data_IF_130019940158
#
_entry.id   IF_130019940158
#
_cell.length_a   1.000
_cell.length_b   1.000
_cell.length_c   1.000
_cell.angle_alpha   90.00
_cell.angle_beta   90.00
_cell.angle_gamma   90.00
#
_symmetry.space_group_name_H-M   'P 1'
#
loop_
_entity.id
_entity.type
_entity.pdbx_description
1 polymer ?
#
# COMPACT_ATOMS: atom_id res chain seq x y z
N UNK A 1 -20.01 -15.99 9.33
CA UNK A 1 -19.77 -15.49 7.94
C UNK A 1 -19.90 -14.22 8.06
N UNK A 2 -21.33 -13.96 8.36
CA UNK A 2 -21.83 -12.27 8.15
C UNK A 2 -20.82 -11.24 9.49
N UNK A 3 -20.38 -11.46 10.41
CA UNK A 3 -19.56 -10.90 10.68
C UNK A 3 -18.30 -9.91 9.99
N UNK A 4 -17.31 -11.43 9.21
CA UNK A 4 -16.52 -10.78 8.80
C UNK A 4 -16.58 -9.83 7.39
N UNK A 5 -17.69 -10.18 6.59
CA UNK A 5 -18.13 -9.21 5.70
C UNK A 5 -18.69 -8.10 5.82
N UNK A 6 -19.35 -8.04 7.27
CA UNK A 6 -20.13 -6.53 7.69
C UNK A 6 -18.71 -5.85 8.20
N UNK A 7 -17.38 -6.18 8.72
CA UNK A 7 -16.06 -5.10 9.65
C UNK A 7 -15.49 -5.09 7.93
N UNK A 8 -15.58 -5.79 7.34
CA UNK A 8 -14.79 -5.08 5.81
C UNK A 8 -15.10 -4.49 4.92
N UNK A 9 -17.01 -4.84 4.61
CA UNK A 9 -17.49 -3.68 4.52
C UNK A 9 -17.63 -2.20 4.86
N UNK A 10 -17.73 -2.06 6.05
CA UNK A 10 -17.27 -0.68 7.33
C UNK A 10 -16.01 0.09 7.07
N UNK A 11 -14.75 -1.06 7.01
CA UNK A 11 -13.43 -0.78 7.05
C UNK A 11 -13.87 0.08 5.19
N UNK A 12 -13.87 -0.37 4.49
CA UNK A 12 -14.15 0.26 2.89
C UNK A 12 -14.91 1.21 2.71
N UNK A 13 -15.89 0.89 3.36
CA UNK A 13 -16.91 2.51 3.20
C UNK A 13 -15.67 3.81 3.77
N UNK A 14 -15.75 3.33 5.37
CA UNK A 14 -15.03 4.86 5.67
C UNK A 14 -13.88 4.98 4.85
N UNK A 15 -12.74 3.83 4.71
CA UNK A 15 -11.72 4.75 3.72
C UNK A 15 -12.17 5.36 2.41
N UNK A 16 -13.14 4.70 1.72
CA UNK A 16 -13.46 5.24 0.46
C UNK A 16 -14.44 6.88 1.23
N UNK A 17 -15.01 7.28 2.52
CA UNK A 17 -15.37 8.44 2.60
C UNK A 17 -14.45 9.38 3.02
N UNK A 18 -13.38 9.15 3.84
CA UNK A 18 -12.39 9.62 4.49
C UNK A 18 -11.25 10.23 3.36
N UNK A 19 -10.70 9.54 2.70
CA UNK A 19 -9.46 9.44 1.53
C UNK A 19 -10.05 10.46 0.76
N UNK A 20 -9.52 11.62 0.80
CA UNK A 20 -9.83 12.79 -0.27
C UNK A 20 -9.55 12.07 -1.90
N UNK A 21 -10.35 12.43 -2.94
CA UNK A 21 -10.60 12.46 -3.83
C UNK A 21 -9.14 12.43 -5.00
N UNK A 22 -8.65 13.63 -4.75
CA UNK A 22 -7.26 14.18 -5.23
C UNK A 22 -6.80 14.31 -4.02
N UNK A 23 -5.62 13.33 -4.19
CA UNK A 23 -4.23 13.51 -3.22
C UNK A 23 -3.64 14.21 -3.87
N UNK A 24 -3.18 15.67 -3.28
CA UNK A 24 -1.66 16.48 -3.80
C UNK A 24 -0.82 15.74 -3.07
N UNK A 25 0.67 15.83 -3.38
CA UNK A 25 1.68 14.93 -2.91
C UNK A 25 2.19 15.61 -2.44
N UNK A 26 2.57 17.62 -1.70
CA UNK A 26 2.23 18.40 -1.13
C UNK A 26 1.91 18.35 0.07
N UNK A 27 0.67 18.66 0.14
CA UNK A 27 -0.30 18.27 0.93
C UNK A 27 -0.48 17.02 1.84
N UNK A 28 -0.29 15.74 1.45
CA UNK A 28 0.04 14.35 2.09
C UNK A 28 0.90 14.28 2.72
N UNK A 29 2.33 15.07 1.89
CA UNK A 29 3.47 14.95 2.37
C UNK A 29 3.48 15.56 3.95
N UNK A 30 3.28 17.04 3.87
CA UNK A 30 3.36 17.68 4.84
C UNK A 30 2.62 17.59 6.23
N UNK A 31 1.01 16.91 5.74
CA UNK A 31 0.21 15.79 6.62
C UNK A 31 0.92 15.08 7.58
N UNK A 32 1.72 13.65 6.80
CA UNK A 32 2.51 12.97 6.66
C UNK A 32 3.60 13.39 7.82
N UNK A 33 4.06 14.74 7.39
CA UNK A 33 5.24 15.49 8.43
C UNK A 33 4.75 15.76 10.02
N UNK A 34 3.47 16.09 9.87
CA UNK A 34 3.14 16.81 11.34
C UNK A 34 1.99 15.79 12.32
N UNK A 35 1.61 14.00 11.35
CA UNK A 35 0.94 13.58 12.01
C UNK A 35 1.48 11.75 11.33
N UNK A 36 2.61 11.64 11.21
CA UNK A 36 3.22 10.39 10.59
C UNK A 36 5.20 10.12 10.92
N UNK A 37 5.58 8.99 10.38
CA UNK A 37 6.86 8.44 10.33
C UNK A 37 7.29 8.98 8.91
N UNK A 38 6.55 7.97 7.57
CA UNK A 38 7.39 7.45 6.26
C UNK A 38 7.39 9.17 5.85
N UNK A 39 7.31 10.24 5.53
CA UNK A 39 6.87 11.28 4.91
C UNK A 39 8.56 11.86 4.03
N UNK A 40 9.26 11.18 4.58
CA UNK A 40 10.83 11.07 3.56
C UNK A 40 10.59 10.31 2.58
N UNK A 41 10.18 9.39 2.35
CA UNK A 41 9.85 8.31 1.54
C UNK A 41 9.66 8.68 -0.09
N UNK A 42 9.53 8.10 -1.28
CA UNK A 42 9.11 8.59 -1.87
C UNK A 42 7.28 7.31 -2.42
N UNK A 43 7.51 6.78 -2.17
CA UNK A 43 6.38 6.03 -1.95
C UNK A 43 4.98 6.58 -1.07
N UNK A 44 5.18 8.16 -1.16
CA UNK A 44 4.21 8.92 -0.21
C UNK A 44 2.48 8.34 -0.14
N UNK A 45 2.01 7.71 -1.35
CA UNK A 45 0.48 7.32 -1.43
C UNK A 45 0.46 6.50 -0.62
N UNK A 46 1.24 5.47 -0.77
CA UNK A 46 1.03 4.43 0.00
C UNK A 46 1.05 4.75 1.56
N UNK A 47 1.88 5.32 1.84
CA UNK A 47 2.12 5.77 3.36
C UNK A 47 1.30 7.19 3.78
N UNK A 48 0.49 7.71 3.24
CA UNK A 48 -0.32 9.08 3.20
C UNK A 48 -1.86 7.94 3.22
N UNK A 49 -2.03 6.88 2.20
CA UNK A 49 -3.13 6.05 2.50
C UNK A 49 -3.17 5.01 3.59
N UNK A 50 -2.10 4.40 3.93
CA UNK A 50 -2.48 3.79 5.35
C UNK A 50 -1.98 4.24 6.81
N UNK A 51 -0.83 5.73 6.75
CA UNK A 51 -1.38 5.93 8.02
C UNK A 51 -2.39 6.74 7.89
N UNK A 52 -3.23 7.66 7.19
CA UNK A 52 -4.47 8.23 7.39
C UNK A 52 -5.59 7.67 7.32
N UNK A 53 -5.50 6.36 6.59
CA UNK A 53 -6.49 5.54 6.76
C UNK A 53 -6.65 4.63 8.16
N UNK A 54 -5.48 4.56 8.68
CA UNK A 54 -5.32 3.52 9.93
C UNK A 54 -6.08 4.37 10.68
N UNK A 55 -5.79 5.84 10.68
CA UNK A 55 -5.83 7.30 11.64
C UNK A 55 -7.81 7.21 11.57
N UNK A 56 -8.10 7.40 10.16
CA UNK A 56 -9.55 7.58 10.45
C UNK A 56 -10.26 6.03 10.11
N UNK A 57 -9.81 4.94 10.66
CA UNK A 57 -10.72 3.77 11.26
C UNK A 57 -11.06 3.80 12.26
N UNK A 58 -9.26 4.13 12.73
CA UNK A 58 -9.61 4.43 14.40
C UNK A 58 -10.77 5.48 15.43
N UNK A 59 -10.45 6.16 14.38
CA UNK A 59 -11.53 7.78 14.83
C UNK A 59 -12.95 7.25 15.09
N UNK A 60 -13.15 6.58 13.28
CA UNK A 60 -14.52 6.43 13.12
C UNK A 60 -15.26 4.95 13.04
N UNK A 61 -14.78 4.22 14.00
CA UNK A 61 -14.85 2.73 13.94
C UNK A 61 -14.63 2.22 15.67
N UNK A 62 -13.77 1.10 15.22
CA UNK A 62 -13.28 0.54 16.50
C UNK A 62 -11.37 -0.21 15.95
N UNK A 63 -11.12 -0.73 16.79
CA UNK A 63 -9.65 -1.61 16.37
C UNK A 63 -8.67 -0.73 16.77
N UNK A 64 -7.42 -0.95 16.46
CA UNK A 64 -6.32 -0.83 16.95
C UNK A 64 -5.08 -1.02 15.79
N UNK A 65 -3.76 -0.84 15.68
CA UNK A 65 -3.08 -0.72 15.40
C UNK A 65 -2.50 -2.49 15.07
N UNK A 66 -2.58 -2.93 14.00
CA UNK A 66 -1.71 -4.45 13.62
C UNK A 66 -0.99 -4.95 14.21
N UNK A 67 -0.88 -6.46 14.47
CA UNK A 67 -0.05 -6.87 14.84
C UNK A 67 1.63 -6.63 13.92
N UNK A 68 2.66 -6.99 14.94
CA UNK A 68 3.83 -6.97 14.13
C UNK A 68 4.64 -8.55 13.63
N UNK A 69 5.07 -8.96 12.80
CA UNK A 69 5.49 -10.44 12.25
C UNK A 69 6.91 -9.73 11.74
N UNK A 70 7.92 -10.16 12.81
CA UNK A 70 9.09 -9.70 12.72
C UNK A 70 9.24 -8.73 12.18
N UNK A 71 9.92 -7.94 11.00
CA UNK A 71 10.04 -6.43 10.92
C UNK A 71 8.66 -6.00 9.87
N UNK A 72 7.73 -7.06 9.85
CA UNK A 72 6.17 -6.59 8.48
C UNK A 72 5.74 -6.12 9.90
N UNK A 73 4.84 -5.26 10.08
CA UNK A 73 3.82 -4.41 10.93
C UNK A 73 2.68 -4.36 10.19
N UNK A 74 1.88 -5.10 10.60
CA UNK A 74 0.09 -4.98 9.68
C UNK A 74 -0.53 -3.55 10.01
N UNK A 75 -1.21 -3.47 9.04
CA UNK A 75 -2.07 -1.40 9.56
C UNK A 75 -3.03 -1.30 10.85
N UNK A 76 -3.87 -2.37 10.37
CA UNK A 76 -5.13 -2.73 11.56
C UNK A 76 -5.32 -3.74 11.68
N UNK A 77 -6.25 -3.36 13.19
CA UNK A 77 -7.31 -4.66 13.32
C UNK A 77 -7.82 -4.73 14.11
N UNK A 78 -8.60 -5.40 13.88
CA UNK A 78 -10.10 -5.54 14.97
C UNK A 78 -10.51 -6.57 14.98
N UNK A 79 -11.54 -7.32 14.28
CA UNK A 79 -11.87 -8.57 15.04
C UNK A 79 -11.09 -9.53 13.60
N UNK A 80 -10.35 -8.82 13.10
CA UNK A 80 -9.39 -9.34 11.89
C UNK A 80 -8.73 -8.35 11.66
N UNK A 81 -7.14 -8.88 11.14
CA UNK A 81 -5.93 -8.18 10.68
C UNK A 81 -6.34 -7.90 9.57
N UNK A 82 -6.41 -6.65 9.51
CA UNK A 82 -6.21 -5.96 7.74
C UNK A 82 -5.22 -4.77 7.51
N UNK A 83 -4.58 -5.43 6.33
CA UNK A 83 -3.41 -4.72 6.13
C UNK A 83 -3.71 -3.61 4.84
N UNK A 84 -3.36 -2.27 4.96
CA UNK A 84 -4.27 -1.21 4.16
C UNK A 84 -2.94 -1.15 2.95
N UNK A 85 -3.28 -0.87 1.86
CA UNK A 85 -1.99 -0.56 0.48
C UNK A 85 -3.02 0.08 -0.60
N UNK A 86 -1.66 1.08 -1.31
CA UNK A 86 -2.11 2.15 -1.96
C UNK A 86 -1.55 1.56 -3.38
N UNK A 87 -2.28 1.52 -4.18
CA UNK A 87 -2.05 1.00 -5.88
C UNK A 87 -1.84 1.61 -6.60
N UNK A 88 -1.02 2.01 -7.60
CA UNK A 88 -1.41 2.92 -8.70
C UNK A 88 -1.43 2.40 -9.59
N UNK A 89 -3.04 2.24 -11.09
CA UNK A 89 -3.07 2.06 -11.74
C UNK A 89 -2.29 1.82 -13.16
N UNK A 90 -1.34 3.10 -13.17
CA UNK A 90 -0.28 3.77 -14.28
C UNK A 90 0.86 3.67 -13.74
N UNK A 91 1.71 3.23 -14.61
CA UNK A 91 3.09 3.87 -14.57
C UNK A 91 3.44 5.34 -15.25
N UNK A 92 4.80 5.55 -14.97
CA UNK A 92 5.73 6.90 -15.79
C UNK A 92 5.07 6.99 -16.87
N UNK A 93 4.86 5.79 -18.00
CA UNK A 93 4.46 6.12 -19.34
C UNK A 93 2.73 5.87 -19.62
N UNK A 94 1.80 5.81 -18.66
CA UNK A 94 0.59 5.67 -18.64
C UNK A 94 0.25 4.42 -18.97
N UNK A 95 1.14 3.37 -18.79
CA UNK A 95 0.80 1.82 -18.77
C UNK A 95 -0.04 1.18 -17.96
N UNK A 96 -1.09 0.86 -18.14
CA UNK A 96 -1.88 0.08 -16.71
C UNK A 96 -1.25 -0.71 -15.77
N UNK A 97 -1.49 -0.73 -14.70
CA UNK A 97 -0.65 -1.52 -13.67
C UNK A 97 -1.57 -2.41 -13.05
N UNK A 98 -1.90 -3.45 -13.13
CA UNK A 98 -2.61 -4.66 -12.57
C UNK A 98 -1.89 -5.30 -11.48
N UNK A 99 -0.80 -4.79 -11.12
CA UNK A 99 -0.29 -6.13 -9.84
C UNK A 99 -0.03 -4.97 -8.94
N UNK A 100 -0.39 -5.32 -7.46
CA UNK A 100 -0.73 -4.79 -6.75
C UNK A 100 0.70 -5.64 -5.54
N UNK A 101 1.69 -5.12 -5.24
CA UNK A 101 2.63 -5.61 -4.26
C UNK A 101 1.83 -5.69 -2.65
N UNK A 102 1.85 -6.55 -1.83
CA UNK A 102 1.19 -6.73 -0.78
C UNK A 102 2.55 -6.86 0.28
N UNK A 103 2.58 -7.82 1.55
CA UNK A 103 3.52 -8.15 2.17
C UNK A 103 4.29 -9.40 1.98
N UNK A 104 5.35 -9.82 2.88
CA UNK A 104 6.20 -10.75 2.94
C UNK A 104 5.36 -12.02 3.10
N UNK A 105 5.69 -13.13 2.35
CA UNK A 105 4.69 -14.05 2.46
C UNK A 105 5.18 -14.92 3.69
N UNK A 106 6.49 -15.08 4.37
CA UNK A 106 6.41 -15.48 5.46
C UNK A 106 5.10 -15.00 6.74
N UNK A 107 5.38 -13.49 6.83
CA UNK A 107 4.17 -12.58 7.37
C UNK A 107 2.90 -12.89 7.41
N UNK A 108 2.33 -13.16 6.28
CA UNK A 108 1.11 -13.52 5.87
C UNK A 108 0.80 -14.99 6.48
N UNK A 109 1.35 -15.72 5.81
CA UNK A 109 1.59 -17.35 6.89
C UNK A 109 1.54 -17.04 8.12
N UNK A 110 2.36 -16.53 8.81
CA UNK A 110 2.32 -16.49 10.03
C UNK A 110 0.56 -15.54 10.54
N UNK A 111 0.30 -14.56 10.16
CA UNK A 111 -0.68 -13.89 10.43
C UNK A 111 -2.00 -14.94 10.41
N UNK A 112 -2.37 -15.51 8.96
CA UNK A 112 -3.41 -16.64 8.56
C UNK A 112 -2.79 -17.59 10.03
N UNK A 113 -2.26 -18.36 10.33
CA UNK A 113 -1.99 -18.74 10.98
C UNK A 113 -2.49 -18.34 12.60
N UNK A 114 -2.30 -16.98 12.80
CA UNK A 114 -2.12 -16.45 14.25
C UNK A 114 -3.25 -15.78 14.57
N UNK A 115 -4.41 -15.45 13.50
CA UNK A 115 -5.51 -14.45 13.35
C UNK A 115 -6.56 -15.36 12.43
N UNK A 116 -6.20 -16.49 12.21
CA UNK A 116 -7.27 -17.23 11.37
C UNK A 116 -7.77 -16.09 9.93
N UNK A 117 -6.68 -15.21 9.62
CA UNK A 117 -7.33 -14.85 7.81
C UNK A 117 -6.34 -13.78 8.45
N UNK A 118 -6.36 -13.05 7.06
CA UNK A 118 -6.08 -11.39 6.64
C UNK A 118 -6.84 -11.02 5.74
N UNK A 119 -6.99 -9.60 6.08
CA UNK A 119 -7.42 -8.47 4.74
C UNK A 119 -6.65 -8.00 4.50
N UNK A 120 -6.61 -7.26 2.63
CA UNK A 120 -5.58 -6.10 2.19
C UNK A 120 -7.14 -4.99 1.58
N UNK A 121 -6.94 -4.44 2.11
CA UNK A 121 -7.63 -2.96 1.78
C UNK A 121 -6.68 -2.42 0.74
N UNK A 122 -7.20 -2.58 -0.40
CA UNK A 122 -5.96 -2.16 -1.40
C UNK A 122 -6.55 -0.52 -2.19
N UNK A 123 -6.60 0.55 -1.57
CA UNK A 123 -7.12 1.83 -2.43
C UNK A 123 -6.15 1.91 -3.73
N UNK A 124 -7.21 2.09 -5.07
CA UNK A 124 -7.04 2.26 -6.61
C UNK A 124 -7.10 3.90 -6.29
N UNK A 125 -5.92 3.93 -7.64
CA UNK A 125 -6.10 5.59 -7.82
C UNK A 125 -4.48 5.97 -9.10
N UNK A 126 -4.96 6.68 -10.06
CA UNK A 126 -4.12 6.75 -11.36
C UNK A 126 -2.90 7.84 -10.83
N UNK A 127 -1.76 7.89 -10.76
CA UNK A 127 -0.65 8.67 -10.45
C UNK A 127 -0.41 10.20 -11.60
N UNK A 128 -0.25 11.15 -11.02
CA UNK A 128 0.77 11.66 -11.76
C UNK A 128 1.82 12.11 -11.96
N UNK A 129 2.97 11.99 -13.03
CA UNK A 129 4.30 12.16 -13.02
C UNK A 129 4.85 13.21 -12.71
N UNK A 130 6.01 14.07 -11.99
CA UNK A 130 6.86 14.88 -11.46
C UNK A 130 7.70 15.50 -12.39
N UNK A 131 7.42 14.80 -13.82
CA UNK A 131 8.22 15.36 -15.07
C UNK A 131 9.49 16.54 -14.98
N UNK A 132 8.82 17.25 -14.29
CA UNK A 132 9.42 19.16 -14.32
C UNK A 132 10.85 18.81 -13.22
N UNK A 133 10.59 18.03 -12.10
CA UNK A 133 11.48 17.71 -10.96
C UNK A 133 10.75 18.24 -9.98
N UNK A 134 9.89 19.53 -10.19
CA UNK A 134 9.68 20.64 -9.18
C UNK A 134 9.27 19.67 -7.62
N UNK A 135 8.13 18.86 -7.70
CA UNK A 135 8.03 18.20 -6.43
C UNK A 135 9.36 17.54 -6.07
N UNK A 136 9.71 17.01 -6.64
CA UNK A 136 11.28 16.07 -6.03
C UNK A 136 12.27 17.51 -5.70
N UNK A 137 12.27 18.25 -6.27
CA UNK A 137 13.49 19.78 -5.80
C UNK A 137 12.72 20.48 -4.38
N UNK A 138 11.21 20.46 -3.95
CA UNK A 138 10.48 20.88 -2.92
C UNK A 138 10.37 19.56 -2.01
N UNK A 139 10.89 18.72 -2.52
CA UNK A 139 10.30 17.18 -1.18
C UNK A 139 11.80 17.05 -0.48
N UNK A 140 12.96 17.02 -1.66
CA UNK A 140 14.49 17.25 -0.98
C UNK A 140 14.89 18.48 -0.04
N UNK A 141 14.44 19.76 -0.65
CA UNK A 141 14.28 20.73 0.43
C UNK A 141 13.95 20.74 1.99
N UNK A 142 12.67 19.67 1.58
CA UNK A 142 11.98 19.94 3.02
C UNK A 142 12.24 18.71 4.03
N UNK A 143 13.44 17.61 2.92
CA UNK A 143 14.11 16.83 4.07
C UNK A 143 15.43 17.08 4.93
N UNK A 144 16.08 18.44 4.02
CA UNK A 144 17.09 18.94 4.95
C UNK A 144 18.47 18.17 3.89
N UNK A 145 19.57 18.39 4.28
CA UNK A 145 20.61 17.63 3.81
C UNK A 145 20.76 16.08 2.70
N UNK A 146 21.07 16.04 1.77
CA UNK A 146 21.21 14.57 0.77
C UNK A 146 22.22 13.99 2.00
N UNK A 147 21.42 13.14 2.17
CA UNK A 147 22.36 11.47 2.69
C UNK A 147 23.51 11.55 2.03
N UNK A 148 24.67 10.62 2.20
CA UNK A 148 25.64 10.05 1.92
C UNK A 148 25.70 9.43 0.58
N UNK A 149 24.40 8.57 0.78
CA UNK A 149 23.74 7.62 -0.42
C UNK A 149 23.29 8.79 -1.78
N UNK A 150 22.82 9.76 -1.72
CA UNK A 150 22.37 10.76 -2.65
C UNK A 150 23.42 11.13 -3.25
N UNK A 151 24.76 11.76 -2.32
CA UNK A 151 25.68 12.73 -2.55
C UNK A 151 26.20 11.54 -3.62
N UNK A 152 26.65 10.37 -3.33
CA UNK A 152 27.39 9.25 -4.25
C UNK A 152 26.13 8.92 -5.31
N UNK A 153 25.23 8.81 -5.36
CA UNK A 153 24.55 8.60 -6.68
C UNK A 153 24.21 10.29 -7.64
N UNK A 154 24.43 11.61 -6.72
CA UNK A 154 24.61 12.37 -7.88
C UNK A 154 25.71 12.69 -8.42
N UNK A 155 27.19 11.98 -8.01
CA UNK A 155 28.63 11.94 -8.09
C UNK A 155 28.59 10.89 -9.48
N UNK A 156 27.59 10.11 -9.32
CA UNK A 156 27.46 8.78 -10.41
C UNK A 156 26.81 9.27 -11.53
N UNK A 157 26.37 9.96 -11.87
CA UNK A 157 25.21 11.32 -12.48
C UNK A 157 24.07 9.64 -12.91
N UNK A 158 23.48 9.48 -11.62
CA UNK A 158 22.17 8.47 -11.88
C UNK A 158 20.97 8.91 -11.85
N UNK A 159 20.37 8.31 -12.84
CA UNK A 159 19.07 9.10 -12.71
C UNK A 159 18.19 9.12 -11.71
N UNK A 160 17.79 9.73 -10.77
CA UNK A 160 16.94 9.94 -10.03
C UNK A 160 15.40 9.40 -10.51
N UNK A 161 14.74 7.75 -9.91
CA UNK A 161 13.19 7.92 -9.98
C UNK A 161 12.50 8.97 -10.12
N UNK A 162 11.47 8.90 -11.03
CA UNK A 162 10.53 9.79 -11.36
C UNK A 162 9.49 9.91 -10.05
N UNK A 163 9.17 10.58 -9.55
CA UNK A 163 7.96 10.66 -8.25
C UNK A 163 6.98 11.35 -8.89
N UNK A 164 6.34 10.44 -8.09
CA UNK A 164 4.44 11.27 -8.10
C UNK A 164 4.39 12.28 -7.39
N UNK A 165 3.68 13.06 -7.99
CA UNK A 165 3.41 14.70 -7.33
C UNK A 165 1.70 14.80 -6.90
N UNK A 166 0.96 13.84 -7.61
CA UNK A 166 -0.80 13.84 -6.95
C UNK A 166 -1.25 12.24 -7.10
N UNK A 167 -2.29 11.86 -6.99
CA UNK A 167 -2.59 10.78 -6.56
C UNK A 167 -4.02 10.88 -7.26
N UNK A 168 -5.24 10.71 -8.41
CA UNK A 168 -6.45 10.63 -8.06
C UNK A 168 -6.85 9.32 -7.56
N UNK A 169 -7.71 9.01 -6.15
CA UNK A 169 -8.08 7.84 -5.56
C UNK A 169 -9.56 7.70 -6.50
N UNK A 170 -9.60 6.37 -6.50
CA UNK A 170 -10.45 6.17 -7.70
C UNK A 170 -11.41 5.34 -7.02
N UNK A 171 -10.86 3.92 -6.42
CA UNK A 171 -11.80 3.18 -5.76
C UNK A 171 -10.82 1.97 -4.69
N UNK A 172 -11.41 1.44 -3.96
CA UNK A 172 -11.29 0.56 -3.15
C UNK A 172 -11.55 -1.14 -3.46
N UNK A 173 -10.81 -1.79 -3.67
CA UNK A 173 -10.59 -3.41 -3.37
C UNK A 173 -10.08 -4.46 -1.77
N UNK A 174 -11.40 -4.44 -1.07
CA UNK A 174 -11.09 -5.24 0.10
C UNK A 174 -11.07 -6.73 -0.31
N UNK A 175 -9.95 -7.40 0.23
CA UNK A 175 -9.46 -8.86 -0.31
C UNK A 175 -9.53 -9.63 1.39
N UNK A 176 -10.05 -11.00 1.21
CA UNK A 176 -9.65 -12.00 2.22
C UNK A 176 -9.01 -12.83 2.08
N UNK A 177 -8.23 -13.42 2.68
CA UNK A 177 -7.44 -14.80 2.71
C UNK A 177 -7.82 -15.60 3.34
N UNK A 178 -8.87 -17.26 4.24
CA UNK A 178 -8.28 -17.51 4.85
C UNK A 178 -7.07 -18.34 5.34
N UNK A 179 -7.24 -18.90 4.33
CA UNK A 179 -5.96 -19.92 4.29
C UNK A 179 -4.49 -19.76 3.49
N UNK A 180 -3.45 -20.60 3.83
CA UNK A 180 -2.62 -20.38 2.52
C UNK A 180 -2.69 -21.26 1.22
N UNK A 181 -4.08 -21.90 1.26
CA UNK A 181 -4.61 -22.60 0.15
C UNK A 181 -4.94 -21.66 -0.49
N UNK A 182 -5.43 -20.50 -0.38
CA UNK A 182 -5.76 -19.61 -0.99
C UNK A 182 -4.61 -19.03 -1.90
N UNK A 183 -4.01 -18.90 -0.71
CA UNK A 183 -2.32 -17.95 -1.90
C UNK A 183 -2.13 -18.82 -2.36
N UNK A 184 -1.81 -20.23 -2.65
CA UNK A 184 -1.46 -21.27 -3.37
C UNK A 184 -2.04 -21.36 -4.55
N UNK A 185 -3.30 -21.59 -4.56
CA UNK A 185 -4.15 -21.19 -5.73
C UNK A 185 -3.56 -20.19 -6.30
N UNK A 186 -3.84 -18.96 -5.91
CA UNK A 186 -3.67 -17.96 -6.64
C UNK A 186 -2.48 -17.66 -7.04
N UNK A 187 -1.54 -17.93 -6.65
CA UNK A 187 -0.11 -18.57 -7.50
C UNK A 187 -0.74 -19.50 -8.52
N UNK A 188 -0.75 -20.67 -8.21
CA UNK A 188 -1.32 -21.58 -9.43
C UNK A 188 -2.34 -21.24 -10.67
N UNK A 189 -3.11 -20.64 -10.02
CA UNK A 189 -4.15 -19.42 -11.74
C UNK A 189 -3.48 -18.07 -11.65
N UNK A 190 -2.57 -18.09 -11.28
CA UNK A 190 -2.12 -16.60 -11.89
C UNK A 190 -2.84 -15.21 -11.72
N UNK A 191 -3.37 -15.69 -10.43
CA UNK A 191 -3.53 -13.87 -10.17
C UNK A 191 -3.05 -13.67 -8.85
N UNK A 192 -2.28 -14.22 -8.19
CA UNK A 192 -1.02 -13.96 -7.50
C UNK A 192 0.19 -14.41 -7.97
N UNK A 193 1.53 -13.38 -7.62
CA UNK A 193 3.23 -13.75 -8.12
C UNK A 193 3.83 -13.36 -7.02
N UNK A 194 4.89 -13.93 -7.18
CA UNK A 194 5.85 -13.62 -6.19
C UNK A 194 6.58 -12.79 -6.47
N UNK A 195 7.31 -11.32 -5.75
CA UNK A 195 8.14 -10.45 -6.28
C UNK A 195 9.24 -10.74 -5.19
N UNK A 196 10.20 -10.17 -5.71
CA UNK A 196 11.51 -9.96 -5.28
C UNK A 196 12.37 -11.38 -4.56
N UNK A 197 11.65 -12.53 -5.31
CA UNK A 197 12.39 -13.85 -4.59
C UNK A 197 14.16 -13.82 -5.08
N UNK A 198 15.02 -14.17 -4.33
CA UNK A 198 16.43 -13.84 -5.04
C UNK A 198 17.33 -12.69 -4.85
N UNK A 199 16.40 -11.42 -4.81
CA UNK A 199 17.10 -10.07 -4.35
C UNK A 199 17.65 -10.06 -2.52
N UNK A 200 18.71 -9.12 -2.81
CA UNK A 200 19.57 -9.22 -1.70
C UNK A 200 19.03 -7.78 -0.95
N UNK A 201 19.41 -7.61 0.52
CA UNK A 201 18.72 -6.53 1.06
C UNK A 201 20.54 -5.44 0.76
N UNK A 202 19.98 -4.11 1.45
CA UNK A 202 21.72 -3.50 1.64
C UNK A 202 22.59 -4.00 2.33
N UNK A 203 22.44 -5.22 3.37
CA UNK A 203 23.44 -6.27 4.04
C UNK A 203 23.40 -7.33 3.86
N UNK A 204 23.34 -7.34 2.28
CA UNK A 204 24.07 -9.08 1.82
C UNK A 204 22.76 -9.34 2.14
N UNK A 205 22.19 -9.48 2.97
CA UNK A 205 20.87 -10.86 3.46
C UNK A 205 19.95 -10.75 2.63
N UNK A 206 19.64 -12.21 2.25
CA UNK A 206 18.65 -12.58 1.49
C UNK A 206 17.41 -12.03 1.84
N UNK A 207 16.98 -11.28 0.82
CA UNK A 207 15.46 -10.65 0.51
C UNK A 207 14.48 -11.52 1.14
N UNK A 208 13.24 -11.48 2.28
CA UNK A 208 12.43 -12.60 1.66
C UNK A 208 11.48 -11.96 0.46
N UNK A 209 10.51 -12.95 0.26
CA UNK A 209 9.61 -12.67 -0.83
C UNK A 209 8.52 -12.07 -0.35
N UNK A 210 8.43 -11.00 -1.34
CA UNK A 210 6.92 -10.40 -1.10
C UNK A 210 5.93 -11.08 -2.41
N UNK A 211 4.38 -11.37 -1.96
CA UNK A 211 3.49 -11.59 -2.70
C UNK A 211 2.99 -10.40 -3.54
N UNK A 212 2.24 -10.49 -4.87
CA UNK A 212 1.56 -9.10 -5.72
C UNK A 212 0.23 -9.63 -6.05
N UNK A 213 -0.59 -9.27 -6.16
CA UNK A 213 -1.64 -9.72 -6.17
C UNK A 213 -2.22 -8.93 -7.98
N UNK A 214 -2.83 -9.45 -8.78
CA UNK A 214 -3.07 -8.96 -10.17
C UNK A 214 -5.09 -8.79 -9.83
N UNK A 215 -5.58 -7.21 -9.24
CA UNK A 215 -6.50 -6.70 -9.37
C UNK A 215 -7.32 -6.48 -10.27
N UNK A 216 -7.19 -7.05 -11.43
CA UNK A 216 -8.34 -7.40 -12.33
C UNK A 216 -8.35 -8.77 -12.45
N UNK A 217 -7.59 -9.59 -12.04
CA UNK A 217 -8.04 -11.17 -12.16
C UNK A 217 -8.30 -11.89 -10.88
N UNK A 218 -8.77 -10.95 -9.77
CA UNK A 218 -8.95 -11.62 -8.48
C UNK A 218 -10.40 -12.48 -8.54
N UNK A 219 -10.43 -13.86 -8.15
CA UNK A 219 -11.36 -14.25 -8.02
C UNK A 219 -12.90 -13.65 -7.01
N UNK A 220 -13.73 -13.57 -7.60
CA UNK A 220 -14.84 -12.59 -6.67
C UNK A 220 -15.26 -13.48 -5.42
N UNK A 221 -15.13 -14.72 -5.13
CA UNK A 221 -14.97 -14.86 -3.88
C UNK A 221 -13.94 -14.66 -2.84
N UNK A 222 -12.48 -14.11 -3.26
CA UNK A 222 -11.88 -13.29 -2.24
C UNK A 222 -12.28 -11.84 -1.86
N UNK A 223 -13.29 -10.97 -3.01
CA UNK A 223 -13.50 -9.80 -3.00
C UNK A 223 -14.53 -9.75 -1.72
N UNK A 224 -14.25 -8.77 -0.93
CA UNK A 224 -15.44 -8.80 0.32
C UNK A 224 -16.28 -7.08 0.32
N UNK A 225 -15.38 -6.02 -0.42
CA UNK A 225 -16.02 -4.99 -0.57
C UNK A 225 -15.35 -4.51 -2.00
N UNK A 226 -15.97 -3.95 -2.67
CA UNK A 226 -15.77 -2.81 -3.97
C UNK A 226 -15.98 -1.61 -3.82
N UNK A 227 -15.72 -0.59 -3.47
CA UNK A 227 -16.35 0.54 -4.38
C UNK A 227 -15.58 1.69 -4.83
N UNK A 228 -16.35 2.76 -5.50
CA UNK A 228 -16.05 3.73 -6.31
C UNK A 228 -15.90 5.30 -5.75
N UNK A 229 -14.92 5.60 -6.07
CA UNK A 229 -15.05 7.59 -5.06
C UNK A 229 -15.99 8.10 -5.89
N UNK A 230 -16.92 8.61 -5.82
CA UNK A 230 -18.21 9.35 -6.33
C UNK A 230 -17.93 10.44 -7.02
N UNK A 231 -18.23 11.42 -7.74
CA UNK A 231 -17.75 12.59 -8.68
C UNK A 231 -18.35 13.80 -7.37
N UNK A 232 -18.10 13.99 -6.15
CA UNK A 232 -18.56 15.16 -5.28
C UNK A 232 -19.11 16.29 -6.60
#
# INVERSE_FOLDING_TARGET
MAPLKEELEKIGRILLEKIPKHLNGKECVLWMKENGKQWKQMEWPGFFFDEFGVKSLIEKYKGEKGPSVGNTIFDYQNDFVCDLKFHSLNDKNNNRNSWAILNDLEAIKRIIADYHGIGFAIGLGTAEYDFDRSFQKWHDALKGSPSDYVQKKRAENANSRLRKQSCEFESIKILFFNSMDDITRGLKEGWIAVFQKGMKNSNDNPRRGKIMINIDRVPKEFIKFEGAKTNS
#
